data_IF_309665327322
#
_entry.id   IF_309665327322
#
_cell.length_a   1.000
_cell.length_b   1.000
_cell.length_c   1.000
_cell.angle_alpha   90.00
_cell.angle_beta   90.00
_cell.angle_gamma   90.00
#
_symmetry.space_group_name_H-M   'P 1'
#
loop_
_entity.id
_entity.type
_entity.pdbx_description
1 polymer ?
#
# COMPACT_ATOMS: atom_id res chain seq x y z
N UNK A 1 -27.81 69.49 -26.68
CA UNK A 1 -26.77 68.85 -27.94
C UNK A 1 -25.51 68.78 -27.35
N UNK A 2 -24.91 67.84 -26.83
CA UNK A 2 -24.18 67.11 -27.04
C UNK A 2 -23.70 66.00 -26.04
N UNK A 3 -24.27 64.45 -26.18
CA UNK A 3 -23.09 63.47 -26.03
C UNK A 3 -22.94 63.03 -24.61
N UNK A 4 -24.31 62.21 -24.20
CA UNK A 4 -24.07 60.60 -24.66
C UNK A 4 -22.66 59.98 -25.11
N UNK A 5 -21.90 60.14 -23.94
CA UNK A 5 -20.61 59.19 -23.98
C UNK A 5 -20.29 58.48 -22.94
N UNK A 6 -20.99 57.90 -21.69
CA UNK A 6 -20.51 57.80 -20.44
C UNK A 6 -21.50 56.88 -20.13
N UNK A 7 -21.92 55.89 -20.65
CA UNK A 7 -22.94 54.87 -20.74
C UNK A 7 -21.19 53.83 -20.69
N UNK A 8 -20.90 52.63 -19.89
CA UNK A 8 -20.32 51.81 -20.44
C UNK A 8 -19.02 51.76 -19.24
N UNK A 9 -18.87 51.27 -18.17
CA UNK A 9 -18.04 51.20 -17.42
C UNK A 9 -18.01 50.96 -15.98
N UNK A 10 -19.86 51.30 -15.35
CA UNK A 10 -19.83 51.01 -14.13
C UNK A 10 -20.91 49.65 -14.38
N UNK A 11 -21.46 49.19 -15.31
CA UNK A 11 -22.57 48.11 -15.14
C UNK A 11 -21.58 47.04 -16.36
N UNK A 12 -20.50 46.86 -16.10
CA UNK A 12 -20.02 45.47 -15.97
C UNK A 12 -19.90 45.14 -14.32
N UNK A 13 -21.24 45.07 -13.46
CA UNK A 13 -20.90 44.59 -12.02
C UNK A 13 -21.89 43.73 -12.01
N UNK A 14 -21.90 42.84 -13.29
CA UNK A 14 -22.86 41.32 -13.15
C UNK A 14 -21.60 40.28 -13.97
N UNK A 15 -21.75 39.25 -13.59
CA UNK A 15 -20.86 38.12 -13.96
C UNK A 15 -19.70 37.98 -14.25
N UNK A 16 -19.01 38.14 -13.49
CA UNK A 16 -17.82 37.35 -13.01
C UNK A 16 -18.10 36.74 -11.70
N UNK A 17 -18.82 35.72 -11.74
CA UNK A 17 -18.92 34.36 -11.13
C UNK A 17 -17.58 33.39 -11.39
N UNK A 18 -16.56 33.64 -10.45
CA UNK A 18 -14.99 32.54 -9.99
C UNK A 18 -15.84 31.38 -9.65
N UNK A 19 -16.00 30.42 -10.77
CA UNK A 19 -15.92 29.05 -10.01
C UNK A 19 -14.86 28.89 -8.97
N UNK A 20 -15.94 28.93 -7.72
CA UNK A 20 -13.91 28.67 -6.60
C UNK A 20 -14.47 26.87 -6.76
N UNK A 21 -13.76 26.58 -7.39
CA UNK A 21 -13.45 25.18 -7.11
C UNK A 21 -12.59 24.69 -6.08
N UNK A 22 -13.45 24.61 -5.19
CA UNK A 22 -13.30 23.67 -4.03
C UNK A 22 -12.30 22.27 -4.69
N UNK A 23 -11.00 22.48 -4.68
CA UNK A 23 -10.24 21.04 -4.93
C UNK A 23 -10.22 20.80 -3.23
N UNK A 24 -11.09 20.56 -3.12
CA UNK A 24 -11.23 18.94 -1.67
C UNK A 24 -9.97 18.00 -2.51
N UNK A 25 -9.07 18.62 -2.82
CA UNK A 25 -7.92 17.44 -2.88
C UNK A 25 -7.29 17.93 -1.08
N UNK A 26 -7.34 16.31 -0.26
CA UNK A 26 -6.37 16.13 0.81
C UNK A 26 -5.22 16.61 0.32
N UNK A 27 -4.62 17.73 0.99
CA UNK A 27 -3.32 17.48 0.88
C UNK A 27 -2.80 16.82 2.03
N UNK A 28 -2.50 15.37 2.30
CA UNK A 28 -1.41 15.13 3.20
C UNK A 28 -0.61 16.11 2.59
N UNK A 29 -0.43 17.16 3.93
CA UNK A 29 1.47 17.32 4.00
C UNK A 29 2.09 16.40 3.91
N UNK A 30 2.82 15.60 3.03
CA UNK A 30 3.92 15.20 3.33
C UNK A 30 4.72 15.66 3.83
N UNK A 31 5.27 15.65 5.03
CA UNK A 31 6.15 15.63 6.16
C UNK A 31 7.56 15.57 5.31
N UNK A 32 8.68 16.37 5.14
CA UNK A 32 9.57 15.68 4.41
C UNK A 32 10.71 14.80 4.87
N UNK A 33 12.22 14.30 4.89
CA UNK A 33 12.25 13.04 5.10
C UNK A 33 12.78 13.56 6.83
N UNK A 34 12.78 12.34 7.61
CA UNK A 34 12.56 12.58 9.04
C UNK A 34 13.95 11.36 9.13
N UNK A 35 14.89 12.51 9.89
CA UNK A 35 16.50 12.08 9.54
C UNK A 35 16.64 12.38 11.24
N UNK A 36 16.90 10.56 11.90
CA UNK A 36 16.95 10.55 12.89
C UNK A 36 18.51 10.14 13.85
N UNK A 37 19.45 10.73 14.48
CA UNK A 37 20.12 9.86 15.02
C UNK A 37 19.57 8.61 16.33
N UNK A 38 20.26 7.48 15.96
CA UNK A 38 20.14 6.65 16.89
C UNK A 38 21.14 5.57 17.57
N UNK A 39 20.89 5.12 18.60
CA UNK A 39 21.68 4.41 19.14
C UNK A 39 21.86 2.81 18.66
N UNK A 40 23.19 2.06 19.06
CA UNK A 40 22.73 0.42 18.90
C UNK A 40 21.60 0.02 19.95
N UNK A 41 21.74 0.26 20.88
CA UNK A 41 19.96 -0.68 21.49
C UNK A 41 18.65 0.03 20.98
N UNK A 42 18.35 1.43 20.15
CA UNK A 42 17.72 1.71 19.30
C UNK A 42 17.23 0.83 18.17
N UNK A 43 18.63 0.69 17.81
CA UNK A 43 18.77 0.41 16.24
C UNK A 43 18.68 -1.62 16.21
N UNK A 44 18.79 -2.36 17.45
CA UNK A 44 18.80 -3.34 17.87
C UNK A 44 17.09 -3.56 18.49
N UNK A 45 16.02 -2.78 19.10
CA UNK A 45 15.32 -2.71 19.34
C UNK A 45 14.51 -2.43 18.02
N UNK A 46 14.51 -1.99 17.04
CA UNK A 46 13.82 -2.00 15.54
C UNK A 46 13.79 -2.99 15.16
N UNK A 47 15.49 -4.24 15.36
CA UNK A 47 15.22 -5.36 15.27
C UNK A 47 14.61 -6.57 16.02
N UNK A 48 13.81 -5.94 17.33
CA UNK A 48 13.05 -6.20 17.91
C UNK A 48 11.39 -6.08 18.14
N UNK A 49 11.40 -5.25 17.08
CA UNK A 49 9.62 -4.51 17.08
C UNK A 49 8.77 -5.96 16.78
N UNK A 50 8.35 -6.47 17.43
CA UNK A 50 7.06 -7.64 16.82
C UNK A 50 6.39 -6.90 15.95
N UNK A 51 6.29 -7.06 14.82
CA UNK A 51 5.49 -7.15 13.85
C UNK A 51 4.18 -7.21 14.93
N UNK A 52 3.61 -5.93 15.13
CA UNK A 52 2.72 -5.49 15.96
C UNK A 52 0.97 -5.66 15.47
N UNK A 53 0.67 -7.11 15.26
CA UNK A 53 -0.51 -7.28 15.58
C UNK A 53 -1.69 -7.10 16.55
N UNK A 54 -2.26 -5.59 16.60
CA UNK A 54 -3.15 -5.48 17.00
C UNK A 54 -4.33 -6.04 16.19
N UNK A 55 -4.60 -6.97 15.67
CA UNK A 55 -5.97 -7.86 15.67
C UNK A 55 -6.75 -7.81 17.37
N UNK A 56 -7.64 -6.52 17.13
CA UNK A 56 -8.91 -6.81 18.10
C UNK A 56 -10.05 -7.10 16.81
N UNK A 57 -10.26 -8.41 16.86
CA UNK A 57 -11.40 -8.74 16.27
C UNK A 57 -12.44 -7.84 15.30
N UNK A 58 -13.13 -8.12 14.23
CA UNK A 58 -14.67 -7.34 13.63
C UNK A 58 -14.78 -6.21 14.48
N UNK A 59 -14.45 -5.17 14.20
CA UNK A 59 -15.63 -3.97 14.31
C UNK A 59 -14.73 -2.55 14.78
N UNK A 60 -13.47 -2.79 14.83
CA UNK A 60 -12.57 -1.57 14.49
C UNK A 60 -11.94 -1.68 13.43
N UNK A 61 -12.60 -0.35 12.33
CA UNK A 61 -11.63 0.20 11.07
C UNK A 61 -10.30 1.31 11.55
N UNK A 62 -9.43 0.79 12.35
CA UNK A 62 -8.00 0.91 12.79
C UNK A 62 -6.86 0.25 11.46
N UNK A 63 -6.29 1.03 10.63
CA UNK A 63 -5.40 0.31 9.84
C UNK A 63 -4.26 -0.02 11.04
N UNK A 64 -4.06 -1.54 10.63
CA UNK A 64 -2.91 -2.08 11.35
C UNK A 64 -1.09 -1.63 10.59
N UNK A 65 -0.39 -0.90 11.56
CA UNK A 65 0.92 -0.85 10.82
C UNK A 65 1.77 -1.76 11.06
N UNK A 66 2.55 -2.45 10.27
CA UNK A 66 3.27 -3.34 10.28
C UNK A 66 4.73 -3.03 9.41
N UNK A 67 6.05 -2.74 10.22
CA UNK A 67 7.72 -2.91 9.58
C UNK A 67 8.13 -4.27 8.84
N UNK A 68 8.08 -4.26 7.72
CA UNK A 68 8.63 -5.76 6.64
C UNK A 68 9.33 -5.27 6.28
N UNK A 69 10.63 -6.21 5.91
CA UNK A 69 11.79 -5.98 5.68
C UNK A 69 12.89 -6.67 6.88
N UNK A 70 14.23 -6.34 6.20
CA UNK A 70 15.20 -6.23 7.56
C UNK A 70 15.85 -5.43 8.21
N UNK A 71 15.37 -6.16 9.47
CA UNK A 71 15.59 -4.99 10.45
C UNK A 71 16.74 -5.39 11.77
N UNK A 72 17.32 -6.28 11.49
CA UNK A 72 18.49 -6.78 12.07
C UNK A 72 19.79 -6.26 12.02
N UNK A 73 20.50 -5.99 12.64
CA UNK A 73 21.89 -4.72 12.28
C UNK A 73 22.87 -5.03 13.49
N UNK A 74 23.90 -5.15 12.48
CA UNK A 74 25.30 -5.67 13.41
C UNK A 74 26.40 -5.04 12.70
N UNK A 75 26.76 -4.70 11.28
CA UNK A 75 27.88 -4.75 10.53
C UNK A 75 27.26 -3.32 9.60
N UNK A 76 28.62 -2.50 9.08
CA UNK A 76 28.54 -1.53 8.02
C UNK A 76 29.27 -1.83 6.97
N UNK A 77 28.91 -1.75 5.76
CA UNK A 77 29.84 -2.10 4.59
C UNK A 77 30.17 -0.83 4.11
N UNK A 78 31.48 -0.64 3.41
CA UNK A 78 31.96 0.54 3.55
C UNK A 78 32.33 0.80 1.91
N UNK A 79 32.48 1.79 1.31
CA UNK A 79 33.07 2.03 -0.21
C UNK A 79 31.75 1.47 -0.99
N UNK A 80 30.60 1.78 -0.74
CA UNK A 80 29.34 1.03 -1.62
C UNK A 80 28.73 2.20 -1.86
N UNK A 81 28.91 3.76 -1.46
CA UNK A 81 27.98 4.80 -2.22
C UNK A 81 29.17 5.80 -3.10
N UNK A 82 28.71 5.39 -4.11
CA UNK A 82 30.09 6.00 -5.64
C UNK A 82 29.24 6.30 -6.42
N UNK A 83 28.76 7.66 -6.43
CA UNK A 83 28.08 7.84 -7.41
C UNK A 83 26.67 8.27 -7.16
N UNK A 84 25.74 7.68 -8.56
CA UNK A 84 24.42 7.14 -8.17
C UNK A 84 24.39 6.08 -8.06
N UNK A 85 24.05 5.77 -6.79
CA UNK A 85 23.88 4.38 -6.78
C UNK A 85 22.16 3.67 -5.92
N UNK A 86 21.93 2.83 -6.06
CA UNK A 86 20.81 2.34 -5.78
C UNK A 86 20.48 1.33 -5.19
N UNK A 87 20.08 1.54 -3.84
CA UNK A 87 19.75 -0.15 -3.64
C UNK A 87 18.80 -0.51 -3.21
N UNK A 88 18.45 -1.52 -3.01
CA UNK A 88 17.08 -2.58 -2.94
C UNK A 88 16.80 -3.52 -1.83
N UNK A 89 15.90 -4.04 -1.25
CA UNK A 89 15.49 -5.12 -0.24
C UNK A 89 14.36 -5.67 -0.70
N UNK A 90 14.06 -7.14 -0.34
CA UNK A 90 12.98 -7.56 -0.58
C UNK A 90 12.28 -7.61 0.69
N UNK A 91 10.80 -7.36 -0.06
CA UNK A 91 9.86 -7.20 1.24
C UNK A 91 8.30 -8.35 0.71
N UNK A 92 8.72 -8.85 1.98
CA UNK A 92 7.34 -10.14 1.87
C UNK A 92 6.34 -9.51 3.12
N UNK A 93 5.19 -8.61 2.35
CA UNK A 93 4.53 -8.10 3.37
C UNK A 93 3.10 -9.43 4.62
N UNK A 94 3.38 -10.34 3.71
CA UNK A 94 2.37 -12.09 4.06
C UNK A 94 2.62 -11.95 5.77
N UNK A 95 3.39 -11.90 6.44
CA UNK A 95 3.79 -11.59 7.65
C UNK A 95 2.84 -10.66 8.54
N UNK A 96 2.39 -9.99 7.70
CA UNK A 96 1.65 -8.88 8.36
C UNK A 96 -0.22 -9.35 8.55
N UNK A 97 -0.46 -10.33 7.77
CA UNK A 97 -1.82 -11.28 7.31
C UNK A 97 -1.57 -12.50 7.94
N UNK A 98 -2.57 -13.00 8.83
CA UNK A 98 -3.04 -14.22 9.10
C UNK A 98 -4.39 -14.95 8.42
N UNK A 99 -4.53 -14.04 7.32
CA UNK A 99 -5.95 -14.93 6.66
C UNK A 99 -6.14 -14.33 5.13
N UNK A 100 -5.45 -13.55 4.71
CA UNK A 100 -5.75 -12.49 3.58
C UNK A 100 -4.69 -12.47 2.30
N UNK A 101 -4.89 -12.68 0.97
CA UNK A 101 -3.26 -12.72 0.49
C UNK A 101 -3.27 -10.96 0.43
N UNK A 102 -3.44 -10.14 1.35
CA UNK A 102 -2.58 -9.23 1.88
C UNK A 102 -2.26 -7.99 0.94
N UNK A 103 -3.13 -7.44 0.66
CA UNK A 103 -3.61 -5.74 0.38
C UNK A 103 -2.70 -4.81 1.17
N UNK A 104 -1.60 -4.44 0.94
CA UNK A 104 -0.76 -3.00 1.41
C UNK A 104 -0.58 -1.94 1.01
N UNK A 105 -0.44 -1.05 2.14
CA UNK A 105 -0.48 0.45 1.60
C UNK A 105 1.10 0.39 2.13
N UNK A 106 2.01 0.56 1.64
CA UNK A 106 3.75 1.19 1.70
C UNK A 106 3.01 2.71 2.14
N UNK A 107 3.53 3.05 3.30
CA UNK A 107 3.55 4.61 3.68
C UNK A 107 4.82 5.12 3.96
N UNK A 108 6.25 4.64 4.36
CA UNK A 108 7.21 4.61 4.13
C UNK A 108 8.37 3.73 3.88
N UNK A 109 9.51 4.10 3.73
CA UNK A 109 10.45 3.30 3.29
C UNK A 109 11.60 4.14 4.52
N UNK A 110 12.16 3.21 4.70
CA UNK A 110 13.11 3.34 6.23
C UNK A 110 14.93 3.02 6.13
N UNK A 111 15.77 3.73 5.81
CA UNK A 111 17.44 2.91 6.20
C UNK A 111 18.07 3.07 6.74
N UNK A 112 19.07 2.49 7.51
CA UNK A 112 20.04 2.88 8.32
C UNK A 112 21.49 3.18 7.71
N UNK A 113 21.82 4.28 8.00
CA UNK A 113 23.70 4.44 7.65
C UNK A 113 24.29 4.69 8.81
N UNK A 114 25.72 4.86 8.63
CA UNK A 114 26.65 4.94 9.66
C UNK A 114 27.34 6.12 9.02
N UNK A 115 27.94 7.12 9.88
CA UNK A 115 28.73 7.92 9.73
C UNK A 115 29.93 7.94 10.16
N UNK A 116 31.00 7.53 9.76
CA UNK A 116 32.42 6.87 10.37
C UNK A 116 33.46 8.29 11.20
N UNK A 117 33.04 9.43 10.61
CA UNK A 117 33.51 11.03 10.51
C UNK A 117 32.51 12.31 10.52
N UNK A 118 32.87 12.84 10.72
CA UNK A 118 32.48 13.97 10.60
C UNK A 118 32.05 14.40 8.95
N UNK A 119 30.83 15.03 8.74
CA UNK A 119 30.88 15.42 8.02
C UNK A 119 31.19 16.60 7.18
N UNK A 120 32.47 17.42 6.82
CA UNK A 120 32.63 18.88 6.93
C UNK A 120 32.09 19.09 5.63
N UNK A 121 32.02 20.58 5.05
CA UNK A 121 31.53 21.28 4.06
C UNK A 121 30.96 20.70 3.10
N UNK A 122 30.01 20.14 3.37
CA UNK A 122 28.78 19.22 2.64
C UNK A 122 27.17 20.10 2.66
N UNK A 123 26.73 20.35 1.98
CA UNK A 123 25.38 20.85 1.82
C UNK A 123 24.18 19.91 1.88
N UNK A 124 24.69 18.37 1.93
CA UNK A 124 24.26 17.24 2.16
C UNK A 124 24.08 16.47 0.87
N UNK A 125 23.13 15.44 1.01
CA UNK A 125 23.49 14.23 0.11
C UNK A 125 21.78 14.11 -0.54
N UNK A 126 21.60 13.77 -2.19
CA UNK A 126 20.62 13.96 -2.90
C UNK A 126 19.96 12.42 -2.79
N UNK A 127 18.64 12.42 -2.18
CA UNK A 127 18.29 10.87 -2.02
C UNK A 127 16.51 10.92 -2.54
N UNK A 128 16.28 9.75 -3.10
CA UNK A 128 14.66 9.56 -3.01
C UNK A 128 14.37 7.56 -3.19
N UNK A 129 13.87 7.90 -2.44
CA UNK A 129 12.61 6.49 -1.93
C UNK A 129 12.22 5.83 -3.28
N UNK A 130 11.92 4.74 -3.42
CA UNK A 130 11.00 3.94 -4.77
C UNK A 130 10.91 2.87 -3.81
N UNK A 131 9.52 2.12 -4.53
CA UNK A 131 8.86 0.46 -4.05
C UNK A 131 9.09 0.16 -6.02
N UNK A 132 9.43 -0.65 -6.25
CA UNK A 132 9.82 -1.22 -7.18
C UNK A 132 8.98 -2.62 -6.74
N UNK A 133 8.95 -3.56 -8.40
CA UNK A 133 7.71 -4.68 -8.76
C UNK A 133 8.97 -5.50 -8.02
N UNK A 134 8.52 -6.99 -7.60
CA UNK A 134 9.47 -7.99 -7.54
C UNK A 134 8.92 -8.98 -8.85
N UNK A 135 10.31 -8.64 -9.71
CA UNK A 135 10.69 -9.54 -10.84
C UNK A 135 10.95 -11.26 -10.99
N UNK A 136 10.39 -12.04 -11.02
CA UNK A 136 10.90 -13.55 -10.92
C UNK A 136 11.35 -13.92 -12.39
N UNK A 137 12.75 -13.89 -12.55
CA UNK A 137 13.28 -14.54 -12.99
C UNK A 137 13.93 -15.59 -12.94
N UNK A 138 13.53 -17.22 -12.76
CA UNK A 138 13.92 -18.06 -11.93
C UNK A 138 14.03 -18.23 -10.51
N UNK A 139 14.40 -18.60 -10.14
CA UNK A 139 14.35 -18.90 -8.67
C UNK A 139 14.67 -17.78 -7.49
N UNK A 140 14.75 -16.95 -8.13
CA UNK A 140 15.34 -14.91 -7.14
C UNK A 140 13.93 -14.36 -7.89
N UNK A 141 13.53 -13.32 -6.62
CA UNK A 141 13.06 -11.76 -7.40
C UNK A 141 14.02 -10.97 -7.25
N UNK A 142 14.16 -10.04 -8.45
CA UNK A 142 14.56 -8.89 -8.73
C UNK A 142 13.92 -8.02 -8.75
N UNK A 143 14.31 -6.69 -8.39
CA UNK A 143 13.74 -5.48 -8.55
C UNK A 143 13.69 -5.03 -10.20
N UNK A 144 12.15 -4.98 -10.16
CA UNK A 144 11.67 -4.21 -11.85
C UNK A 144 12.40 -2.90 -11.74
N UNK A 145 13.01 -2.30 -13.26
CA UNK A 145 13.86 -1.13 -13.51
C UNK A 145 12.79 0.01 -13.43
N UNK A 146 11.66 0.00 -13.50
CA UNK A 146 10.62 1.65 -13.07
C UNK A 146 10.36 1.19 -11.92
N UNK A 147 10.65 2.18 -11.33
CA UNK A 147 9.46 2.88 -9.91
C UNK A 147 8.46 2.82 -10.03
N UNK A 148 7.28 2.17 -9.26
CA UNK A 148 5.85 1.91 -9.40
C UNK A 148 5.29 3.15 -8.18
N UNK A 149 6.56 3.78 -6.88
CA UNK A 149 5.82 4.42 -6.29
C UNK A 149 7.24 5.10 -5.84
N UNK A 150 7.39 6.38 -5.56
CA UNK A 150 8.12 7.22 -5.37
C UNK A 150 8.15 8.14 -3.75
N UNK A 151 8.97 8.32 -3.15
CA UNK A 151 8.80 9.71 -2.36
C UNK A 151 9.23 10.99 -3.23
N UNK A 152 9.55 12.22 -1.91
CA UNK A 152 9.57 13.41 -2.81
C UNK A 152 11.47 13.21 -2.73
N UNK A 153 11.90 14.06 -3.62
CA UNK A 153 13.31 14.36 -3.88
C UNK A 153 13.94 15.17 -2.56
N UNK A 154 14.50 14.66 -2.11
CA UNK A 154 14.95 15.43 -0.51
C UNK A 154 16.81 15.89 -0.32
N UNK A 155 17.06 16.64 -0.23
CA UNK A 155 18.38 16.77 0.35
C UNK A 155 18.44 16.48 1.77
N UNK A 156 19.19 15.63 2.12
CA UNK A 156 19.65 15.26 3.09
C UNK A 156 20.91 15.58 3.79
N UNK A 157 20.88 16.15 5.74
CA UNK A 157 21.84 16.47 6.13
C UNK A 157 22.60 15.56 7.20
N UNK A 158 23.44 14.86 7.08
CA UNK A 158 24.14 14.34 8.08
C UNK A 158 25.74 15.07 8.90
N UNK A 159 25.76 15.44 9.87
CA UNK A 159 26.82 16.72 9.98
C UNK A 159 27.68 15.90 10.88
N UNK A 160 27.37 14.67 11.81
CA UNK A 160 28.28 13.96 12.35
C UNK A 160 27.98 13.15 12.64
N UNK A 161 29.40 11.93 13.30
CA UNK A 161 29.54 10.24 13.32
C UNK A 161 28.18 9.70 14.12
N UNK A 162 28.23 8.62 13.59
CA UNK A 162 27.06 7.73 14.52
C UNK A 162 25.97 7.04 13.36
N UNK A 163 24.85 6.68 14.29
CA UNK A 163 24.05 5.64 13.86
C UNK A 163 22.96 6.98 13.28
N UNK A 164 22.20 6.73 11.67
CA UNK A 164 21.09 7.85 11.59
C UNK A 164 19.83 6.66 10.97
N UNK A 165 19.06 6.85 11.45
CA UNK A 165 17.74 6.21 10.41
C UNK A 165 17.00 7.72 9.88
N UNK A 166 17.19 7.29 8.29
CA UNK A 166 16.51 8.00 7.76
C UNK A 166 15.10 7.34 6.85
N UNK A 167 13.43 8.42 7.24
CA UNK A 167 12.56 7.68 7.00
C UNK A 167 11.71 8.49 5.79
N UNK A 168 11.59 8.15 4.52
CA UNK A 168 10.81 8.75 3.71
C UNK A 168 9.66 8.31 3.47
N UNK A 169 8.99 9.54 3.55
CA UNK A 169 7.53 9.14 3.57
C UNK A 169 6.97 9.18 2.04
N UNK A 170 5.96 8.10 1.46
CA UNK A 170 5.58 8.00 0.02
C UNK A 170 4.99 8.95 -0.77
N UNK A 171 5.04 9.52 -1.76
CA UNK A 171 3.77 10.34 -1.97
C UNK A 171 2.91 10.34 -3.03
N UNK A 172 2.22 9.11 -3.06
CA UNK A 172 1.38 8.59 -3.99
C UNK A 172 0.78 6.85 -3.29
N UNK A 173 -0.56 7.00 -3.47
CA UNK A 173 -1.11 6.07 -2.85
C UNK A 173 -0.34 4.46 -4.01
N UNK A 174 0.23 4.17 -2.97
CA UNK A 174 1.28 2.74 -3.05
C UNK A 174 0.51 1.50 -3.11
N UNK A 175 -0.75 1.30 -2.97
CA UNK A 175 -1.04 -0.20 -3.08
C UNK A 175 0.10 -1.08 -3.91
N UNK A 176 -0.04 -2.56 -2.81
CA UNK A 176 0.74 -3.46 -3.19
C UNK A 176 0.00 -4.76 -2.79
N UNK A 177 0.08 -5.48 -4.05
CA UNK A 177 -0.36 -7.62 -3.54
C UNK A 177 0.71 -8.06 -3.70
N UNK A 178 0.85 -8.69 -3.06
CA UNK A 178 2.39 -9.36 -2.37
C UNK A 178 3.32 -8.59 -2.09
N UNK A 179 4.82 -9.32 -2.94
CA UNK A 179 6.06 -9.50 -2.54
C UNK A 179 6.68 -7.73 -3.39
N UNK A 180 7.29 -6.95 -2.65
CA UNK A 180 7.70 -5.94 -3.40
C UNK A 180 9.50 -6.09 -3.17
N UNK A 181 9.73 -4.85 -3.87
CA UNK A 181 11.06 -3.97 -3.13
C UNK A 181 10.99 -2.50 -2.92
N UNK A 182 11.63 -2.38 -1.66
CA UNK A 182 12.03 -1.48 -1.02
C UNK A 182 13.71 -0.45 -1.14
N UNK A 183 13.11 0.15 -2.03
CA UNK A 183 14.72 0.99 -2.41
C UNK A 183 14.97 2.77 -1.81
N UNK A 184 16.25 2.95 -2.02
CA UNK A 184 16.64 4.72 -2.01
C UNK A 184 17.90 4.22 -3.06
N UNK A 185 17.37 5.41 -3.64
CA UNK A 185 18.78 5.93 -4.61
C UNK A 185 19.30 7.47 -3.63
N UNK A 186 20.81 7.07 -3.86
CA UNK A 186 21.72 8.56 -3.68
C UNK A 186 22.05 8.85 -4.90
N UNK A 187 21.91 9.93 -5.48
CA UNK A 187 22.64 10.88 -6.36
C UNK A 187 23.50 11.93 -6.08
N UNK A 188 24.51 11.67 -7.08
CA UNK A 188 25.54 12.44 -7.09
C UNK A 188 26.08 14.07 -7.42
N UNK A 189 24.08 14.78 -7.41
CA UNK A 189 24.19 15.89 -7.73
C UNK A 189 24.38 17.18 -6.48
N UNK A 190 24.06 16.41 -5.45
CA UNK A 190 24.16 17.24 -3.59
C UNK A 190 25.46 17.59 -2.87
N UNK A 191 26.17 17.82 -4.23
CA UNK A 191 27.66 18.14 -4.02
C UNK A 191 28.44 17.49 -3.02
N UNK A 192 28.30 16.63 -2.29
CA UNK A 192 28.89 15.73 -1.86
C UNK A 192 28.47 14.09 -2.06
N UNK A 193 29.51 13.57 -2.59
CA UNK A 193 29.49 12.07 -2.71
C UNK A 193 29.76 11.52 -1.43
N UNK A 194 28.89 10.51 -0.40
CA UNK A 194 28.48 10.74 1.08
C UNK A 194 30.31 9.81 1.32
N UNK A 195 30.60 10.81 1.89
CA UNK A 195 32.19 10.44 2.61
C UNK A 195 31.21 10.12 4.29
N UNK A 196 32.55 9.90 4.80
CA UNK A 196 32.35 8.31 6.00
C UNK A 196 31.28 7.94 5.87
N UNK A 197 30.31 7.55 4.96
CA UNK A 197 28.75 7.26 5.28
C UNK A 197 28.87 5.71 4.76
N UNK A 198 28.51 4.93 5.58
CA UNK A 198 28.38 3.66 5.42
C UNK A 198 26.75 2.90 5.02
N UNK A 199 26.47 2.10 4.19
CA UNK A 199 25.31 1.11 4.52
C UNK A 199 25.17 -0.06 5.81
N UNK A 200 24.03 0.17 6.74
CA UNK A 200 24.14 -0.97 7.98
C UNK A 200 23.70 -2.24 7.41
N UNK A 201 24.23 -3.32 7.89
CA UNK A 201 23.56 -4.66 7.54
C UNK A 201 23.51 -5.70 8.62
N UNK A 202 23.27 -6.52 8.97
CA UNK A 202 23.01 -7.88 9.79
C UNK A 202 23.99 -8.82 9.28
N UNK A 203 24.41 -9.67 10.71
CA UNK A 203 25.27 -10.95 9.88
C UNK A 203 24.50 -12.06 9.78
N UNK A 204 23.76 -12.20 8.64
CA UNK A 204 22.96 -13.23 7.97
C UNK A 204 22.83 -12.65 6.81
N UNK A 205 23.78 -13.76 6.04
CA UNK A 205 23.98 -13.92 4.73
C UNK A 205 22.94 -14.49 4.07
N UNK A 206 21.84 -13.67 3.11
CA UNK A 206 20.36 -14.25 2.42
C UNK A 206 20.90 -13.68 0.92
N UNK A 207 20.91 -14.87 0.21
CA UNK A 207 20.66 -14.19 -1.29
C UNK A 207 19.09 -14.27 -1.75
N UNK A 208 19.06 -12.94 -2.60
CA UNK A 208 17.66 -12.54 -3.47
C UNK A 208 17.02 -12.59 -2.51
N UNK A 209 17.75 -11.05 -1.89
CA UNK A 209 16.75 -10.79 -0.64
C UNK A 209 17.71 -8.96 -0.87
N UNK A 210 18.80 -8.29 -0.83
CA UNK A 210 19.37 -7.17 -1.18
C UNK A 210 20.46 -6.66 -2.15
N UNK A 211 19.81 -6.03 -3.18
CA UNK A 211 20.47 -5.92 -4.57
C UNK A 211 21.26 -4.33 -4.15
N UNK A 212 21.90 -4.29 -5.16
CA UNK A 212 22.68 -2.85 -5.73
C UNK A 212 22.54 -2.91 -7.01
N UNK A 213 21.90 -1.47 -7.89
CA UNK A 213 22.06 -1.44 -9.49
C UNK A 213 23.27 -0.71 -9.34
N UNK A 214 23.78 -1.60 -10.17
CA UNK A 214 25.29 -0.71 -10.81
C UNK A 214 25.20 -0.20 -12.53
N UNK A 215 25.29 0.61 -13.10
CA UNK A 215 25.17 1.06 -14.36
C UNK A 215 23.72 0.25 -14.92
N UNK A 216 22.75 0.05 -14.50
CA UNK A 216 21.54 -0.53 -15.02
C UNK A 216 21.58 -1.67 -14.84
N UNK A 217 22.42 -2.53 -13.94
CA UNK A 217 22.16 -3.77 -13.99
C UNK A 217 22.33 -4.08 -11.85
N UNK A 218 20.86 -4.77 -11.97
CA UNK A 218 20.55 -5.93 -10.35
C UNK A 218 21.88 -6.76 -10.13
N UNK A 219 22.33 -6.38 -9.14
CA UNK A 219 23.34 -7.66 -8.58
C UNK A 219 22.97 -7.62 -6.68
N UNK A 220 22.80 -9.08 -6.66
CA UNK A 220 22.86 -9.09 -4.94
C UNK A 220 23.81 -8.74 -4.85
N UNK A 221 23.98 -8.10 -3.74
CA UNK A 221 25.31 -7.82 -2.38
C UNK A 221 25.89 -9.30 -1.91
N UNK A 222 25.27 -9.83 -1.98
CA UNK A 222 25.67 -11.35 -0.89
C UNK A 222 26.06 -12.15 -2.10
N UNK A 223 25.91 -12.52 -3.12
CA UNK A 223 26.26 -13.07 -3.93
C UNK A 223 26.75 -12.54 -4.63
N UNK A 224 27.53 -11.17 -5.37
CA UNK A 224 27.92 -10.64 -6.39
C UNK A 224 29.57 -9.88 -5.20
N UNK A 225 29.26 -9.64 -3.98
CA UNK A 225 30.58 -8.87 -3.40
C UNK A 225 30.36 -9.65 -1.84
N UNK A 226 30.01 -10.68 -1.56
CA UNK A 226 30.27 -11.99 -0.42
C UNK A 226 30.16 -11.26 0.81
N UNK A 227 29.57 -10.46 0.87
CA UNK A 227 28.84 -9.12 2.20
C UNK A 227 28.08 -10.34 3.46
N UNK A 228 28.08 -9.74 4.52
CA UNK A 228 27.94 -10.30 6.11
C UNK A 228 26.37 -10.86 6.08
N UNK A 229 25.30 -9.89 5.39
CA UNK A 229 24.06 -9.85 5.68
C UNK A 229 23.03 -8.78 4.60
N UNK A 230 21.99 -8.58 4.59
CA UNK A 230 21.27 -7.77 4.58
C UNK A 230 20.92 -6.80 4.47
N UNK A 231 20.80 -5.56 3.61
CA UNK A 231 20.98 -4.33 4.10
C UNK A 231 19.85 -3.93 5.22
N UNK A 232 19.86 -2.62 6.10
CA UNK A 232 19.28 -2.04 6.91
C UNK A 232 18.09 -1.38 6.18
N UNK A 233 17.38 -2.17 5.36
CA UNK A 233 16.29 -1.02 4.78
C UNK A 233 14.99 -2.03 4.58
N UNK A 234 13.99 -1.10 4.65
CA UNK A 234 12.70 -1.61 5.44
C UNK A 234 11.27 -1.04 4.94
N UNK A 235 10.29 -1.27 4.43
CA UNK A 235 8.81 -0.64 4.42
C UNK A 235 8.33 -0.87 5.92
N UNK A 236 7.47 -0.09 6.32
CA UNK A 236 6.39 0.48 6.61
C UNK A 236 4.89 0.48 5.99
N UNK A 237 4.02 -0.86 6.27
CA UNK A 237 3.17 -0.80 5.20
C UNK A 237 1.45 -0.73 6.21
N UNK A 238 0.25 -0.72 5.75
CA UNK A 238 -0.72 -0.04 6.32
C UNK A 238 -1.83 -1.69 5.93
N UNK A 239 -2.30 -2.34 6.40
CA UNK A 239 -2.75 -3.32 5.99
C UNK A 239 -4.16 -3.08 5.52
N UNK A 240 -4.28 -2.90 4.81
CA UNK A 240 -5.76 -2.99 3.90
C UNK A 240 -6.39 -4.57 3.72
N UNK A 241 -7.75 -4.22 4.11
CA UNK A 241 -9.22 -5.46 3.98
C UNK A 241 -9.35 -5.26 2.54
N UNK A 242 -9.47 -6.26 1.48
CA UNK A 242 -9.81 -5.81 0.45
C UNK A 242 -11.49 -6.57 0.08
N UNK A 243 -12.00 -5.94 1.55
CA UNK A 243 -13.59 -6.16 1.26
C UNK A 243 -14.34 -5.25 0.68
N UNK A 244 -14.99 -5.44 0.11
CA UNK A 244 -16.46 -4.23 -0.66
C UNK A 244 -16.46 -3.63 0.92
N UNK A 245 -17.08 -2.44 0.79
CA UNK A 245 -17.72 -1.84 2.38
C UNK A 245 -19.20 -1.27 1.88
N UNK A 246 -20.28 -2.03 2.39
CA UNK A 246 -21.20 -1.90 2.25
C UNK A 246 -22.02 -0.38 2.99
N UNK A 247 -22.46 0.33 2.36
CA UNK A 247 -22.83 2.10 2.48
C UNK A 247 -24.07 1.78 2.59
N UNK A 248 -24.96 1.34 2.22
CA UNK A 248 -26.96 1.71 2.85
C UNK A 248 -27.41 0.55 1.97
N UNK A 249 -28.28 0.31 2.82
CA UNK A 249 -29.91 -0.62 2.54
C UNK A 249 -30.92 0.10 2.57
N UNK A 250 -31.37 0.48 1.45
CA UNK A 250 -32.58 1.19 1.53
C UNK A 250 -33.73 0.72 0.94
N UNK A 251 -35.19 1.07 1.30
CA UNK A 251 -36.08 0.85 0.70
C UNK A 251 -36.34 1.35 -0.68
N UNK A 252 -36.90 0.86 -1.94
CA UNK A 252 -37.49 1.93 -3.03
C UNK A 252 -38.45 2.73 -2.70
N UNK A 253 -38.68 4.00 -2.81
CA UNK A 253 -39.62 4.78 -2.57
C UNK A 253 -40.57 4.32 -3.44
N UNK A 254 -42.02 4.37 -2.52
CA UNK A 254 -43.55 4.32 -3.99
C UNK A 254 -43.54 2.42 -4.29
N UNK A 255 -42.86 2.00 -4.13
CA UNK A 255 -43.24 0.31 -4.58
C UNK A 255 -44.16 -0.24 -3.50
N UNK A 256 -45.25 -0.87 -3.96
CA UNK A 256 -45.72 -1.80 -3.11
C UNK A 256 -45.59 -2.43 -2.16
N UNK A 257 -44.03 -2.36 -1.56
CA UNK A 257 -43.42 -3.39 -0.77
C UNK A 257 -42.43 -3.96 -1.82
N UNK A 258 -41.53 -4.37 -0.97
CA UNK A 258 -40.48 -5.61 -1.63
C UNK A 258 -39.22 -5.25 -2.02
N UNK A 259 -38.70 -4.39 -2.58
CA UNK A 259 -37.38 -3.74 -3.10
C UNK A 259 -36.63 -3.22 -2.87
N UNK A 260 -35.55 -3.58 -2.56
CA UNK A 260 -34.56 -2.56 -1.69
C UNK A 260 -33.49 -2.25 -2.58
N UNK A 261 -32.62 -1.18 -2.44
CA UNK A 261 -31.91 -0.72 -3.16
C UNK A 261 -30.62 -0.52 -2.20
N UNK A 262 -29.18 -1.23 -2.33
CA UNK A 262 -28.16 -1.78 -2.26
C UNK A 262 -26.75 -0.95 -2.46
N UNK A 263 -26.01 -0.29 -2.03
CA UNK A 263 -24.79 0.44 -2.32
C UNK A 263 -24.01 -0.07 -1.52
N UNK A 264 -22.84 -0.09 -2.20
CA UNK A 264 -21.24 -0.25 -1.78
C UNK A 264 -20.49 0.36 -2.52
N UNK A 265 -19.08 0.75 -1.88
CA UNK A 265 -17.89 0.77 -2.24
C UNK A 265 -17.17 -0.38 -2.49
N UNK A 266 -16.50 -0.40 -3.74
CA UNK A 266 -15.58 -1.12 -4.06
C UNK A 266 -14.56 -1.77 -3.53
N UNK A 267 -14.38 -3.38 -3.46
CA UNK A 267 -12.65 -3.51 -3.01
C UNK A 267 -11.80 -2.68 -3.31
N UNK A 268 -10.13 -2.81 -2.69
CA UNK A 268 -9.22 -2.23 -3.37
C UNK A 268 -8.90 -2.94 -4.37
N UNK A 269 -9.24 -4.04 -4.55
CA UNK A 269 -8.63 -5.44 -5.58
C UNK A 269 -9.43 -4.74 -6.79
N UNK A 270 -10.99 -4.08 -7.09
CA UNK A 270 -11.51 -3.71 -8.30
C UNK A 270 -11.16 -2.40 -8.54
N UNK A 271 -9.66 -2.68 -9.37
CA UNK A 271 -8.63 -1.65 -9.64
C UNK A 271 -8.44 -1.86 -10.79
N UNK A 272 -8.00 -1.23 -11.91
CA UNK A 272 -7.19 -1.36 -13.34
C UNK A 272 -5.97 -1.81 -12.53
N UNK A 273 -5.01 -1.46 -11.89
CA UNK A 273 -3.55 -2.21 -11.24
C UNK A 273 -4.17 -3.59 -11.17
N UNK A 274 -4.86 -3.59 -10.52
CA UNK A 274 -4.98 -5.87 -9.63
C UNK A 274 -5.96 -6.20 -10.49
N UNK A 275 -7.16 -5.90 -10.91
CA UNK A 275 -8.16 -6.30 -12.12
C UNK A 275 -8.80 -7.79 -11.45
N UNK A 276 -8.80 -7.99 -10.35
CA UNK A 276 -8.73 -9.76 -9.86
C UNK A 276 -10.47 -9.76 -9.41
N UNK A 277 -10.93 -8.95 -9.08
CA UNK A 277 -12.31 -8.81 -8.66
C UNK A 277 -13.09 -8.51 -10.56
N UNK A 278 -13.56 -10.11 -10.36
CA UNK A 278 -14.51 -9.87 -11.98
C UNK A 278 -16.41 -9.64 -11.78
N UNK A 279 -16.50 -9.62 -10.61
CA UNK A 279 -17.90 -9.30 -10.03
C UNK A 279 -17.90 -9.55 -8.43
N UNK A 280 -19.36 -8.39 -8.44
CA UNK A 280 -19.61 -9.06 -6.75
C UNK A 280 -21.13 -9.74 -6.77
N UNK A 281 -20.94 -10.62 -5.99
CA UNK A 281 -22.04 -11.50 -5.44
C UNK A 281 -22.71 -10.68 -4.26
N UNK A 282 -24.25 -10.82 -4.85
CA UNK A 282 -24.94 -10.06 -3.62
C UNK A 282 -25.81 -11.55 -3.32
N UNK A 283 -25.77 -11.03 -1.58
CA UNK A 283 -26.46 -12.43 -0.84
C UNK A 283 -27.14 -11.56 0.22
N UNK A 284 -28.57 -12.71 0.47
CA UNK A 284 -29.16 -12.03 1.29
C UNK A 284 -29.67 -13.04 2.18
N UNK A 285 -29.16 -12.79 3.80
CA UNK A 285 -29.59 -13.86 4.84
C UNK A 285 -30.95 -14.31 4.94
N UNK A 286 -31.11 -15.68 4.92
CA UNK A 286 -32.51 -15.86 5.20
C UNK A 286 -32.88 -16.01 6.94
N UNK A 287 -33.75 -15.84 7.23
CA UNK A 287 -33.87 -16.23 8.86
C UNK A 287 -35.53 -16.69 8.99
N UNK A 288 -35.78 -17.27 9.59
CA UNK A 288 -37.20 -17.26 10.10
C UNK A 288 -37.78 -18.29 9.25
N UNK A 289 -39.24 -18.20 8.60
CA UNK A 289 -40.06 -18.84 7.82
C UNK A 289 -39.26 -18.97 6.45
N UNK A 290 -38.02 -18.20 5.57
CA UNK A 290 -37.92 -18.13 4.78
C UNK A 290 -36.35 -19.11 5.34
N UNK A 291 -35.57 -19.16 6.28
CA UNK A 291 -34.92 -20.44 6.01
C UNK A 291 -35.34 -21.77 6.28
N UNK A 292 -36.51 -21.81 6.87
CA UNK A 292 -37.80 -23.34 6.96
C UNK A 292 -37.78 -23.66 5.48
N UNK A 293 -38.75 -22.83 4.96
CA UNK A 293 -39.15 -22.96 3.09
C UNK A 293 -37.75 -23.28 3.14
N UNK A 294 -36.84 -22.78 2.37
CA UNK A 294 -35.51 -23.09 1.62
C UNK A 294 -34.91 -24.29 2.51
N UNK A 295 -35.13 -24.88 3.06
CA UNK A 295 -34.64 -26.26 3.67
C UNK A 295 -35.32 -27.24 3.65
N UNK A 296 -36.56 -27.05 2.82
CA UNK A 296 -37.27 -28.18 2.57
C UNK A 296 -37.10 -28.23 0.87
N UNK A 297 -36.91 -27.29 0.34
CA UNK A 297 -36.46 -27.30 -1.17
C UNK A 297 -35.37 -27.93 -1.33
N UNK A 298 -33.86 -27.56 -0.68
CA UNK A 298 -32.54 -27.86 -0.85
C UNK A 298 -32.53 -29.70 -0.75
N UNK A 299 -32.37 -30.22 -2.40
CA UNK A 299 -32.07 -31.74 -2.25
C UNK A 299 -30.56 -31.90 -1.81
N UNK A 300 -30.62 -33.16 -1.45
CA UNK A 300 -28.54 -33.42 -0.12
C UNK A 300 -27.59 -33.26 -1.28
N UNK A 301 -28.03 -32.74 -2.37
CA UNK A 301 -26.59 -32.35 -3.09
C UNK A 301 -26.51 -30.69 -3.82
N UNK A 302 -27.43 -29.96 -2.97
CA UNK A 302 -27.19 -28.49 -3.48
C UNK A 302 -26.25 -27.37 -2.38
N UNK A 303 -26.33 -28.34 -1.46
CA UNK A 303 -24.96 -27.46 -0.20
C UNK A 303 -23.76 -27.60 -0.87
N UNK A 304 -23.33 -26.85 -1.46
CA UNK A 304 -22.18 -26.61 -2.46
C UNK A 304 -21.51 -25.62 -1.09
N UNK A 305 -20.39 -26.27 -0.88
CA UNK A 305 -19.26 -25.49 0.22
C UNK A 305 -18.20 -24.41 -0.35
N UNK A 306 -18.47 -24.11 -2.00
CA UNK A 306 -18.10 -23.49 -2.51
C UNK A 306 -18.65 -21.81 -2.40
N UNK A 307 -17.51 -20.80 -1.61
CA UNK A 307 -17.63 -19.29 -2.24
C UNK A 307 -17.92 -19.03 -3.11
N UNK A 308 -17.47 -19.31 -4.15
CA UNK A 308 -17.21 -19.17 -5.49
C UNK A 308 -18.83 -18.89 -6.29
N UNK A 309 -19.14 -18.11 -6.92
CA UNK A 309 -20.43 -17.77 -7.96
C UNK A 309 -19.92 -17.50 -9.55
N UNK A 310 -20.07 -18.05 -10.17
CA UNK A 310 -19.65 -17.69 -11.85
C UNK A 310 -20.44 -16.34 -11.82
N UNK A 311 -19.51 -15.76 -12.57
CA UNK A 311 -20.13 -14.18 -12.89
C UNK A 311 -21.86 -14.65 -13.64
N UNK A 312 -22.24 -15.57 -14.77
CA UNK A 312 -22.76 -15.86 -15.34
C UNK A 312 -23.84 -16.73 -14.68
N UNK A 313 -23.63 -17.27 -13.43
CA UNK A 313 -24.58 -18.25 -13.08
C UNK A 313 -26.28 -17.59 -13.16
N UNK A 314 -26.94 -18.68 -13.25
CA UNK A 314 -28.24 -18.29 -13.45
C UNK A 314 -28.88 -19.64 -12.46
N UNK A 315 -30.11 -19.10 -11.44
CA UNK A 315 -30.72 -19.92 -10.79
C UNK A 315 -30.50 -20.40 -9.03
N UNK A 316 -31.28 -20.37 -8.09
CA UNK A 316 -30.98 -20.60 -7.13
C UNK A 316 -29.94 -21.02 -6.26
N UNK A 317 -29.17 -20.18 -5.53
CA UNK A 317 -27.71 -20.89 -4.61
C UNK A 317 -27.95 -20.51 -3.27
N UNK A 318 -27.90 -21.66 -2.36
CA UNK A 318 -28.07 -20.96 -0.91
C UNK A 318 -26.21 -21.69 -0.21
N UNK A 319 -25.77 -20.53 0.32
CA UNK A 319 -24.68 -20.87 1.49
C UNK A 319 -25.06 -21.09 3.12
N UNK A 320 -24.76 -22.33 3.29
CA UNK A 320 -24.48 -22.31 5.31
C UNK A 320 -23.11 -21.86 5.52
N UNK A 321 -23.18 -21.18 6.65
CA UNK A 321 -22.06 -20.65 7.55
C UNK A 321 -22.10 -21.71 8.87
N UNK A 322 -21.26 -22.35 8.60
CA UNK A 322 -21.42 -23.55 9.92
C UNK A 322 -21.22 -22.59 11.21
N UNK A 323 -20.57 -21.92 11.64
CA UNK A 323 -20.09 -21.33 12.77
C UNK A 323 -20.61 -20.07 13.77
N UNK A 324 -21.86 -19.64 13.02
CA UNK A 324 -22.46 -18.95 13.72
C UNK A 324 -23.92 -18.54 13.73
N UNK A 325 -24.41 -19.34 14.54
CA UNK A 325 -25.61 -19.59 14.59
C UNK A 325 -27.01 -19.79 13.75
N UNK A 326 -26.27 -20.96 12.58
CA UNK A 326 -27.01 -21.79 11.25
C UNK A 326 -27.65 -20.54 10.36
N UNK A 327 -26.53 -19.50 9.97
CA UNK A 327 -27.51 -18.48 8.97
C UNK A 327 -26.90 -18.87 7.85
N UNK A 328 -27.84 -19.25 7.09
CA UNK A 328 -28.15 -19.70 5.50
C UNK A 328 -28.34 -18.53 4.71
N UNK A 329 -27.84 -17.98 3.42
CA UNK A 329 -27.47 -16.94 2.81
C UNK A 329 -28.40 -17.59 1.30
N UNK A 330 -28.87 -16.48 0.99
CA UNK A 330 -29.10 -16.96 -0.74
C UNK A 330 -28.63 -16.28 -1.55
N UNK A 331 -28.16 -16.68 -2.55
CA UNK A 331 -27.72 -15.37 -3.85
C UNK A 331 -28.81 -15.21 -4.60
N UNK A 332 -28.70 -13.89 -4.49
CA UNK A 332 -29.38 -12.82 -5.35
C UNK A 332 -28.98 -12.03 -6.98
N UNK A 333 -27.51 -12.39 -7.24
CA UNK A 333 -27.48 -11.79 -8.10
C UNK A 333 -25.91 -11.45 -7.85
N UNK A 334 -25.44 -11.47 -9.49
CA UNK A 334 -23.61 -11.10 -10.03
C UNK A 334 -23.58 -9.77 -10.49
N UNK A 335 -22.90 -8.70 -9.70
CA UNK A 335 -22.74 -7.46 -10.30
C UNK A 335 -21.34 -7.29 -11.24
N UNK A 336 -21.40 -6.84 -12.07
CA UNK A 336 -19.75 -7.14 -12.96
C UNK A 336 -19.31 -6.11 -12.43
N UNK A 337 -17.62 -6.50 -12.10
CA UNK A 337 -16.80 -4.93 -11.27
C UNK A 337 -16.29 -4.05 -12.64
N UNK A 338 -16.21 -3.00 -12.60
CA UNK A 338 -15.66 -1.60 -13.90
C UNK A 338 -15.30 -0.99 -13.18
N UNK A 339 -14.22 -1.50 -11.97
CA UNK A 339 -13.62 -0.39 -11.09
C UNK A 339 -14.14 1.03 -10.59
N UNK A 340 -15.80 1.09 -10.70
CA UNK A 340 -16.32 2.09 -10.00
C UNK A 340 -16.11 2.60 -8.76
N UNK A 341 -16.04 3.42 -8.09
CA UNK A 341 -15.81 3.82 -6.89
C UNK A 341 -16.96 3.34 -5.73
N UNK A 342 -17.77 3.43 -6.36
CA UNK A 342 -19.21 2.80 -5.85
C UNK A 342 -20.08 2.36 -6.59
N UNK A 343 -21.10 0.87 -6.41
CA UNK A 343 -22.33 0.48 -7.05
C UNK A 343 -23.22 0.28 -6.44
N UNK A 344 -24.51 0.10 -7.11
CA UNK A 344 -25.88 0.15 -6.66
C UNK A 344 -26.06 -0.88 -7.15
N UNK A 345 -27.41 -1.74 -6.48
CA UNK A 345 -27.95 -2.93 -6.79
C UNK A 345 -29.73 -2.87 -6.37
N UNK A 346 -30.61 -2.77 -7.14
CA UNK A 346 -32.47 -2.76 -6.57
C UNK A 346 -32.72 -4.41 -6.68
N UNK A 347 -32.72 -4.91 -5.68
CA UNK A 347 -33.50 -6.39 -5.68
C UNK A 347 -34.90 -6.64 -5.13
#
# INVERSE_FOLDING_TARGET
MKRSMIILIILILLLIILPISIDIASSRELEGVKVQRITEEQLKSLGGIPLSLNVIGAESQQATMCDVGNSNYVYTITNMLYGNEHFSAFVDPSACYQSNPGVVHPTSISIVLYATADIINCSGFAIQAHIESAEYSGSCASPGYAAECTSDYNVVQISSPGLWLLTFPLNKDCLRLGPFFASITFFNDGGCLPGPLNLVVDDWPQYCNSYNNYEGTWYDIVASYGLVGKLSLFATVEGIDPVPALISVKDVPEDDGGSITLRWRKSVLDSNLYSSVTHYAVWRRLSGDSYTRNLQNIQAGDSFDGTYVPIDYEGEKIRRVPDVGGNAWEWIANIPSHSFDEYAYTV
#
